data_IF_326093331784
#
_entry.id   IF_326093331784
#
_cell.length_a   1.000
_cell.length_b   1.000
_cell.length_c   1.000
_cell.angle_alpha   90.00
_cell.angle_beta   90.00
_cell.angle_gamma   90.00
#
_symmetry.space_group_name_H-M   'P 1'
#
loop_
_entity.id
_entity.type
_entity.pdbx_description
1 polymer ?
#
# COMPACT_ATOMS: atom_id res chain seq x y z
N UNK A 1 22.79 25.60 -5.73
CA UNK A 1 22.18 26.88 -5.87
C UNK A 1 21.67 26.86 -4.51
N UNK A 2 22.06 28.47 -3.86
CA UNK A 2 22.25 28.49 -2.57
C UNK A 2 20.84 27.81 -1.42
N UNK A 3 19.70 28.20 -2.39
CA UNK A 3 18.61 27.21 -1.85
C UNK A 3 18.49 25.97 -1.60
N UNK A 4 19.18 25.23 -2.35
CA UNK A 4 18.99 23.90 -2.15
C UNK A 4 19.78 23.53 -0.94
N UNK A 5 21.03 24.01 0.03
CA UNK A 5 21.86 23.71 0.97
C UNK A 5 20.96 24.09 2.14
N UNK A 6 20.91 23.12 3.26
CA UNK A 6 20.32 23.59 5.05
C UNK A 6 19.03 23.43 4.59
N UNK A 7 18.21 22.46 3.54
CA UNK A 7 16.93 21.91 3.48
C UNK A 7 16.68 20.61 4.01
N UNK A 8 15.43 20.42 4.72
CA UNK A 8 15.52 18.56 4.25
C UNK A 8 13.98 18.92 3.01
N UNK A 9 14.61 17.29 2.76
CA UNK A 9 13.94 17.22 1.34
C UNK A 9 13.05 15.53 1.67
N UNK A 10 11.38 15.88 1.45
CA UNK A 10 10.61 14.61 1.13
C UNK A 10 11.57 13.67 0.11
N UNK A 11 11.82 12.22 -0.19
CA UNK A 11 12.07 11.82 -1.24
C UNK A 11 11.17 11.26 -1.90
N UNK A 12 10.66 10.86 -3.25
CA UNK A 12 9.36 10.18 -3.80
C UNK A 12 9.71 9.93 -4.91
N UNK A 13 9.09 8.48 -5.83
CA UNK A 13 9.21 7.70 -6.76
C UNK A 13 8.52 8.74 -7.79
N UNK A 14 7.69 9.91 -7.69
CA UNK A 14 7.16 10.79 -8.52
C UNK A 14 5.70 10.23 -8.62
N UNK A 15 4.97 10.83 -9.21
CA UNK A 15 3.40 10.88 -9.49
C UNK A 15 3.27 9.70 -10.01
N UNK A 16 3.95 9.16 -10.98
CA UNK A 16 3.52 7.76 -11.57
C UNK A 16 3.48 6.60 -10.41
N UNK A 17 4.14 6.45 -9.26
CA UNK A 17 4.25 5.32 -8.11
C UNK A 17 3.27 6.26 -7.57
N UNK A 18 2.00 7.12 -7.65
CA UNK A 18 1.19 7.62 -6.93
C UNK A 18 -0.15 6.37 -6.68
N UNK A 19 -0.23 5.36 -5.95
CA UNK A 19 -1.76 4.38 -5.57
C UNK A 19 -1.79 4.00 -4.52
N UNK A 20 -3.08 3.62 -4.22
CA UNK A 20 -3.17 3.42 -2.81
C UNK A 20 -2.57 1.73 -2.76
N UNK A 21 -2.62 1.31 -1.87
CA UNK A 21 -2.64 0.20 -0.84
C UNK A 21 -3.03 -1.02 -1.71
N UNK A 22 -4.34 -0.90 -1.73
CA UNK A 22 -4.89 -1.67 -2.67
C UNK A 22 -4.08 -1.90 -4.03
N UNK A 23 -4.19 -1.16 -4.57
CA UNK A 23 -3.68 -0.92 -6.32
C UNK A 23 -2.34 -1.88 -6.03
N UNK A 24 -1.28 -1.40 -5.01
CA UNK A 24 -0.07 -1.70 -4.63
C UNK A 24 -0.35 -3.38 -4.69
N UNK A 25 -0.33 -3.60 -3.92
CA UNK A 25 -1.17 -5.37 -3.60
C UNK A 25 -1.46 -5.93 -5.07
N UNK A 26 -2.61 -5.31 -5.41
CA UNK A 26 -3.45 -5.88 -6.47
C UNK A 26 -1.89 -5.73 -8.16
N UNK A 27 -1.57 -5.13 -8.04
CA UNK A 27 -0.08 -4.81 -8.98
C UNK A 27 1.04 -6.16 -8.91
N UNK A 28 1.30 -6.20 -7.35
CA UNK A 28 2.11 -7.01 -7.05
C UNK A 28 1.78 -8.18 -7.20
N UNK A 29 1.00 -8.98 -6.60
CA UNK A 29 0.32 -9.88 -6.83
C UNK A 29 0.04 -10.98 -8.39
N UNK A 30 -0.38 -9.30 -9.09
CA UNK A 30 -0.99 -9.85 -10.65
C UNK A 30 0.69 -9.94 -11.37
N UNK A 31 1.92 -9.24 -10.63
CA UNK A 31 3.44 -9.60 -11.13
C UNK A 31 3.87 -10.98 -10.84
N UNK A 32 3.54 -11.60 -9.80
CA UNK A 32 3.66 -12.93 -9.13
C UNK A 32 3.31 -13.85 -9.78
N UNK A 33 1.99 -13.32 -10.39
CA UNK A 33 0.73 -14.39 -11.34
C UNK A 33 0.00 -15.01 -10.10
N UNK A 34 -0.04 -14.45 -8.66
CA UNK A 34 -1.39 -14.97 -7.82
C UNK A 34 -2.71 -14.11 -7.94
N UNK A 35 -3.46 -14.64 -7.49
CA UNK A 35 -4.99 -13.86 -7.03
C UNK A 35 -4.58 -12.89 -6.72
N UNK A 36 -5.86 -11.98 -6.96
CA UNK A 36 -5.88 -10.51 -6.25
C UNK A 36 -6.00 -10.81 -4.96
N UNK A 37 -6.17 -9.23 -4.02
CA UNK A 37 -5.91 -9.32 -2.93
C UNK A 37 -7.18 -9.74 -2.26
N UNK A 38 -8.29 -9.31 -2.85
CA UNK A 38 -9.61 -10.15 -2.07
C UNK A 38 -9.90 -11.55 -2.00
N UNK A 39 -9.07 -12.27 -3.20
CA UNK A 39 -8.64 -13.98 -2.73
C UNK A 39 -7.74 -14.63 -1.93
N UNK A 40 -6.58 -14.01 -1.53
CA UNK A 40 -5.47 -14.15 -0.71
C UNK A 40 -5.61 -13.74 0.64
N UNK A 41 -6.19 -12.35 0.86
CA UNK A 41 -6.54 -11.46 2.13
C UNK A 41 -7.67 -11.44 2.90
N UNK A 42 -7.66 -11.01 4.01
CA UNK A 42 -8.52 -10.99 4.85
C UNK A 42 -9.06 -9.27 4.50
N UNK A 43 -10.31 -8.81 4.54
CA UNK A 43 -10.66 -7.61 4.29
C UNK A 43 -10.45 -6.59 5.49
N UNK A 44 -10.51 -7.40 6.87
CA UNK A 44 -10.11 -6.90 8.11
C UNK A 44 -8.41 -7.03 7.99
N UNK A 45 -7.90 -7.26 7.24
CA UNK A 45 -6.58 -6.76 7.38
C UNK A 45 -5.46 -6.14 7.06
N UNK A 46 -6.40 -5.20 6.62
CA UNK A 46 -6.44 -3.07 5.90
C UNK A 46 -6.70 -2.47 6.55
N UNK A 47 -5.64 -1.78 7.20
CA UNK A 47 -6.06 -0.66 7.83
C UNK A 47 -7.24 0.82 7.24
N UNK A 48 -7.95 1.21 7.59
CA UNK A 48 -8.58 2.21 6.93
C UNK A 48 -8.64 3.66 6.67
N UNK A 49 -7.88 3.71 8.05
CA UNK A 49 -6.99 4.93 8.48
C UNK A 49 -5.33 5.03 9.30
N UNK A 50 -4.78 6.00 8.70
CA UNK A 50 -3.46 6.15 9.32
C UNK A 50 -1.97 5.31 8.56
N UNK A 51 -2.56 4.80 7.45
CA UNK A 51 -1.71 4.24 6.68
C UNK A 51 -0.51 5.07 6.45
N UNK A 52 0.50 4.07 6.79
CA UNK A 52 2.12 5.17 6.52
C UNK A 52 3.09 5.48 5.30
N UNK A 53 2.31 4.93 4.07
CA UNK A 53 2.23 4.97 2.78
C UNK A 53 1.75 6.70 2.63
N UNK A 54 2.36 7.60 2.77
CA UNK A 54 1.94 9.11 2.69
C UNK A 54 2.97 9.61 1.38
N UNK A 55 1.54 10.87 0.78
CA UNK A 55 2.39 11.13 -0.54
C UNK A 55 2.88 12.77 0.50
N UNK A 56 3.75 13.39 -0.34
CA UNK A 56 4.11 14.94 0.67
C UNK A 56 4.07 15.61 -0.70
N UNK A 57 3.70 16.71 -0.45
CA UNK A 57 3.29 17.91 -1.09
C UNK A 57 4.13 17.98 -2.14
N UNK A 58 5.70 18.42 -1.87
CA UNK A 58 6.75 18.78 -1.75
C UNK A 58 7.90 17.85 -2.29
N UNK A 59 7.75 16.45 -2.58
CA UNK A 59 8.42 15.15 -2.66
C UNK A 59 8.83 15.46 -4.01
N UNK A 60 8.91 16.30 -5.12
CA UNK A 60 9.28 16.56 -6.42
C UNK A 60 10.43 17.69 -6.41
N UNK A 61 10.74 18.26 -5.14
CA UNK A 61 11.56 19.36 -4.99
C UNK A 61 12.92 19.07 -5.05
N UNK A 62 12.88 17.95 -4.78
CA UNK A 62 14.74 17.52 -4.45
C UNK A 62 14.67 16.56 -6.17
N UNK A 63 13.97 16.43 -6.87
CA UNK A 63 14.07 16.09 -8.39
C UNK A 63 14.26 17.25 -9.34
N UNK A 64 14.25 18.18 -8.50
CA UNK A 64 13.75 19.68 -9.82
C UNK A 64 15.37 19.90 -9.37
N UNK A 65 16.37 19.60 -8.82
CA UNK A 65 17.91 19.87 -8.39
C UNK A 65 18.73 18.87 -8.80
N UNK A 66 18.38 17.78 -8.77
CA UNK A 66 19.28 16.36 -8.99
C UNK A 66 19.00 15.58 -9.89
N UNK A 67 16.89 15.67 -10.59
CA UNK A 67 17.06 14.72 -11.49
C UNK A 67 17.43 13.12 -11.26
N UNK A 68 16.71 12.67 -10.29
CA UNK A 68 17.33 11.41 -9.29
C UNK A 68 16.74 10.37 -9.96
N UNK A 69 15.45 10.59 -10.05
CA UNK A 69 14.51 9.49 -10.33
C UNK A 69 14.79 8.79 -12.23
N UNK A 70 14.73 7.27 -12.06
CA UNK A 70 15.06 6.71 -13.21
C UNK A 70 13.41 6.63 -14.23
N UNK A 71 12.27 7.28 -13.67
CA UNK A 71 11.11 7.56 -14.21
C UNK A 71 10.85 6.20 -15.05
N UNK A 72 11.24 4.85 -14.73
CA UNK A 72 10.52 3.80 -14.87
C UNK A 72 9.10 3.60 -14.84
N UNK A 73 8.06 3.08 -15.78
CA UNK A 73 7.16 3.03 -16.13
C UNK A 73 6.48 1.82 -14.44
N UNK A 74 5.74 2.31 -13.89
CA UNK A 74 5.05 1.30 -12.46
C UNK A 74 5.14 -0.46 -12.73
N UNK A 75 4.57 -0.83 -14.21
CA UNK A 75 4.43 -1.90 -14.64
C UNK A 75 5.47 -2.65 -14.71
N UNK A 76 7.00 -1.81 -15.17
CA UNK A 76 8.17 -2.27 -15.51
C UNK A 76 9.03 -2.71 -14.53
N UNK A 77 8.35 -1.50 -13.23
CA UNK A 77 9.12 -1.66 -11.96
C UNK A 77 8.55 -3.43 -11.45
N UNK A 78 7.20 -3.68 -11.59
CA UNK A 78 6.48 -4.97 -11.07
C UNK A 78 7.44 -6.11 -11.62
N UNK A 79 7.02 -5.80 -13.15
CA UNK A 79 7.96 -6.77 -13.50
C UNK A 79 9.64 -7.12 -13.53
N UNK A 80 10.27 -5.88 -13.38
CA UNK A 80 11.71 -5.95 -12.88
C UNK A 80 12.07 -6.62 -11.46
N UNK A 81 11.10 -6.51 -10.45
CA UNK A 81 10.82 -7.01 -9.03
C UNK A 81 10.59 -9.13 -9.09
N UNK A 82 9.99 -8.96 -10.20
CA UNK A 82 9.39 -10.48 -10.22
C UNK A 82 10.77 -11.06 -10.82
N UNK A 83 11.61 -10.83 -11.51
CA UNK A 83 12.72 -11.23 -12.33
C UNK A 83 13.60 -11.40 -11.48
N UNK A 84 13.82 -10.91 -10.43
CA UNK A 84 14.69 -10.91 -9.52
C UNK A 84 14.57 -11.96 -8.33
N UNK A 85 13.49 -12.67 -8.37
CA UNK A 85 13.20 -13.08 -7.46
C UNK A 85 13.59 -14.80 -7.81
N UNK A 86 13.74 -15.85 -6.50
CA UNK A 86 14.43 -17.17 -7.11
C UNK A 86 13.22 -17.80 -8.04
N UNK A 87 13.68 -18.70 -9.15
CA UNK A 87 12.83 -19.31 -9.91
C UNK A 87 11.63 -19.86 -9.47
N UNK A 88 11.61 -20.37 -8.23
CA UNK A 88 10.09 -21.20 -7.82
C UNK A 88 9.02 -20.09 -7.75
N UNK A 89 9.18 -19.06 -7.28
CA UNK A 89 8.55 -18.06 -7.37
C UNK A 89 7.66 -17.68 -8.65
N UNK A 90 8.21 -18.23 -9.84
CA UNK A 90 7.39 -18.46 -11.01
C UNK A 90 6.25 -19.39 -10.97
N UNK A 91 6.41 -20.69 -9.95
CA UNK A 91 5.41 -21.32 -9.75
C UNK A 91 4.49 -20.89 -9.14
N UNK A 92 4.40 -19.71 -8.43
CA UNK A 92 3.26 -19.07 -7.51
C UNK A 92 1.88 -19.30 -7.93
N UNK A 93 1.30 -19.16 -9.25
CA UNK A 93 0.27 -19.31 -9.56
C UNK A 93 -0.02 -20.48 -9.54
N UNK A 94 0.73 -21.55 -9.96
CA UNK A 94 -0.05 -23.22 -9.08
C UNK A 94 -0.53 -23.25 -7.70
N UNK A 95 -0.57 -22.03 -6.92
CA UNK A 95 -0.50 -22.39 -5.39
C UNK A 95 -2.47 -22.00 -5.76
N UNK A 96 -3.11 -22.33 -4.80
CA UNK A 96 -4.69 -22.41 -4.72
C UNK A 96 -4.75 -20.78 -3.80
N UNK A 97 -5.89 -20.24 -4.16
CA UNK A 97 -5.55 -18.75 -3.23
C UNK A 97 -5.93 -19.25 -1.57
N UNK A 98 -6.51 -20.36 -1.44
CA UNK A 98 -6.69 -20.05 0.14
C UNK A 98 -5.33 -20.82 0.67
N UNK A 99 -3.79 -21.79 0.10
CA UNK A 99 -2.77 -21.52 0.32
C UNK A 99 -2.18 -20.76 0.58
N UNK A 100 -2.12 -19.73 -0.32
CA UNK A 100 -1.51 -18.27 -0.03
C UNK A 100 -2.06 -17.98 1.06
N UNK A 101 -3.60 -17.63 1.18
CA UNK A 101 -4.02 -17.22 2.69
C UNK A 101 -3.38 -17.48 3.60
N UNK A 102 -3.62 -18.96 3.71
CA UNK A 102 -2.96 -19.82 4.78
C UNK A 102 -1.20 -19.68 5.23
N UNK A 103 -0.75 -19.52 4.50
CA UNK A 103 1.05 -19.15 4.18
C UNK A 103 1.13 -16.89 4.61
N UNK A 104 0.08 -16.53 4.20
CA UNK A 104 -0.04 -15.21 4.58
C UNK A 104 -0.31 -14.96 5.56
N UNK A 105 -1.07 -16.00 6.53
CA UNK A 105 -1.74 -15.43 8.00
C UNK A 105 -0.78 -15.28 9.26
N UNK A 106 0.30 -16.07 8.97
CA UNK A 106 0.69 -15.56 10.43
C UNK A 106 1.97 -14.35 9.87
N UNK A 107 2.13 -14.12 9.21
CA UNK A 107 3.10 -12.93 8.97
C UNK A 107 1.93 -11.67 9.16
N UNK A 108 0.51 -11.59 8.89
CA UNK A 108 -0.46 -10.69 9.17
C UNK A 108 -0.58 -10.79 11.34
N UNK A 109 -0.61 -11.85 11.66
CA UNK A 109 -0.14 -11.93 12.71
C UNK A 109 0.76 -12.38 13.38
N UNK A 110 1.69 -11.90 12.74
CA UNK A 110 3.14 -11.54 13.94
C UNK A 110 2.98 -10.82 15.04
N UNK A 111 3.92 -10.72 15.97
CA UNK A 111 3.73 -10.06 17.11
C UNK A 111 4.89 -8.88 16.94
N UNK A 112 4.18 -7.44 17.11
CA UNK A 112 4.39 -6.08 17.55
C UNK A 112 4.51 -5.70 15.58
N UNK A 113 3.88 -6.69 14.73
CA UNK A 113 3.44 -6.44 13.41
C UNK A 113 2.20 -6.70 13.06
N UNK A 114 1.67 -6.47 11.94
CA UNK A 114 0.60 -6.86 11.23
C UNK A 114 -0.88 -6.57 12.05
N UNK A 115 -1.91 -7.22 12.68
CA UNK A 115 -3.20 -6.97 12.95
C UNK A 115 -2.86 -7.77 14.53
N UNK A 116 -1.85 -8.11 14.48
CA UNK A 116 -1.74 -9.15 15.94
C UNK A 116 -2.47 -8.04 17.02
N UNK A 117 -2.54 -6.98 17.21
CA UNK A 117 -2.69 -6.49 18.21
C UNK A 117 -4.43 -6.15 18.17
N UNK A 118 -5.33 -7.15 17.38
CA UNK A 118 -6.45 -6.80 17.72
C UNK A 118 -6.74 -8.57 18.54
N UNK A 119 -6.05 -9.21 18.38
CA UNK A 119 -6.22 -10.42 19.50
C UNK A 119 -5.70 -10.09 20.90
N UNK A 120 -5.13 -8.85 21.27
CA UNK A 120 -4.52 -8.12 22.27
C UNK A 120 -5.46 -7.51 23.02
N UNK A 121 -6.91 -7.42 22.29
CA UNK A 121 -7.65 -6.18 22.20
C UNK A 121 -7.12 -4.54 22.62
N UNK A 122 -6.41 -4.24 21.44
CA UNK A 122 -5.82 -2.77 21.78
C UNK A 122 -6.56 -1.66 21.18
N UNK A 123 -7.43 -0.63 21.96
CA UNK A 123 -8.69 -0.15 21.81
C UNK A 123 -7.58 0.79 20.82
N UNK A 124 -6.56 1.33 21.50
CA UNK A 124 -5.86 2.52 20.86
C UNK A 124 -5.84 2.28 19.36
N UNK A 125 -5.13 0.99 18.93
CA UNK A 125 -4.92 0.53 18.00
C UNK A 125 -6.29 0.58 17.13
N UNK A 126 -7.42 0.30 17.25
CA UNK A 126 -8.38 -0.05 16.92
C UNK A 126 -9.29 1.60 16.51
N UNK A 127 -8.89 2.12 17.11
CA UNK A 127 -9.39 4.06 17.27
C UNK A 127 -8.57 4.43 16.24
N UNK A 128 -7.06 4.56 16.43
CA UNK A 128 -6.01 4.42 15.03
C UNK A 128 -6.29 4.05 13.62
N UNK A 129 -6.47 2.87 13.77
CA UNK A 129 -6.35 2.17 12.10
C UNK A 129 -7.79 1.87 11.32
N UNK A 130 -8.93 2.13 12.80
CA UNK A 130 -10.30 1.59 12.37
C UNK A 130 -11.24 3.20 12.65
N UNK A 131 -10.92 3.77 13.34
CA UNK A 131 -11.59 4.85 13.85
C UNK A 131 -12.16 4.48 15.46
N UNK A 132 -12.70 2.91 15.25
CA UNK A 132 -13.30 2.52 16.51
C UNK A 132 -12.80 1.11 16.07
N UNK A 133 -13.49 0.25 17.35
CA UNK A 133 -13.65 -1.19 17.68
C UNK A 133 -15.24 -2.06 16.88
N UNK A 134 -16.15 -0.97 16.75
CA UNK A 134 -17.19 -1.28 16.08
C UNK A 134 -17.32 -1.47 14.51
N UNK A 135 -16.08 0.04 13.77
CA UNK A 135 -15.96 0.10 13.09
C UNK A 135 -15.17 -1.15 12.35
N UNK A 136 -14.27 -1.65 12.88
CA UNK A 136 -13.93 -2.90 12.60
C UNK A 136 -14.74 -4.10 12.41
N UNK A 137 -15.41 -4.26 13.56
CA UNK A 137 -16.02 -5.19 13.81
C UNK A 137 -17.41 -5.40 12.73
N UNK A 138 -17.69 -4.08 12.23
CA UNK A 138 -18.77 -3.92 10.63
C UNK A 138 -18.02 -4.29 9.75
N UNK A 139 -16.53 -4.42 9.38
CA UNK A 139 -15.74 -5.11 8.10
C UNK A 139 -16.20 -6.57 7.69
N UNK A 140 -16.94 -6.85 6.51
CA UNK A 140 -17.93 -8.06 6.67
C UNK A 140 -17.09 -8.72 5.19
N UNK A 141 -16.63 -7.55 4.27
CA UNK A 141 -16.62 -7.54 2.42
C UNK A 141 -15.03 -6.85 2.32
N UNK A 142 -15.05 -7.04 1.14
CA UNK A 142 -14.05 -6.07 0.51
C UNK A 142 -14.64 -4.68 -0.06
N UNK A 143 -16.19 -4.49 0.07
CA UNK A 143 -17.06 -3.77 -0.39
C UNK A 143 -16.29 -2.73 0.70
N UNK A 144 -16.53 -2.85 1.87
CA UNK A 144 -16.49 -2.39 3.08
C UNK A 144 -14.79 -1.57 3.38
N UNK A 145 -13.95 -1.89 2.62
CA UNK A 145 -12.63 -1.58 3.22
C UNK A 145 -11.55 -1.25 1.61
N UNK A 146 -12.69 -1.71 0.42
CA UNK A 146 -12.02 -1.11 -0.89
C UNK A 146 -11.94 0.27 -0.90
N UNK A 147 -10.60 1.09 -1.29
CA UNK A 147 -10.64 2.41 -1.17
C UNK A 147 -11.36 2.65 -2.49
N UNK A 148 -11.71 4.23 -2.71
CA UNK A 148 -12.65 4.49 -3.55
C UNK A 148 -10.90 5.07 -4.77
N UNK A 149 -11.24 4.83 -6.10
CA UNK A 149 -10.46 5.39 -7.12
C UNK A 149 -9.33 6.17 -6.84
N UNK A 150 -7.53 6.18 -7.01
CA UNK A 150 -7.36 7.49 -6.65
C UNK A 150 -7.21 8.75 -7.32
N UNK A 151 -7.89 8.49 -8.47
CA UNK A 151 -8.37 9.81 -9.12
C UNK A 151 -9.53 10.61 -8.91
N UNK A 152 -10.38 9.66 -8.21
CA UNK A 152 -11.42 10.83 -7.26
C UNK A 152 -11.08 11.03 -6.46
N UNK A 153 -10.01 10.71 -5.31
CA UNK A 153 -9.40 11.07 -4.12
C UNK A 153 -8.60 12.31 -4.37
N UNK A 154 -7.43 12.56 -5.61
CA UNK A 154 -7.16 13.51 -5.93
C UNK A 154 -7.89 14.72 -6.52
N UNK A 155 -8.78 14.01 -7.24
CA UNK A 155 -10.17 15.53 -7.59
C UNK A 155 -10.65 16.18 -6.19
N UNK A 156 -11.18 14.98 -5.33
CA UNK A 156 -11.73 15.36 -4.05
C UNK A 156 -10.35 16.42 -3.22
N UNK A 157 -9.46 15.92 -2.94
CA UNK A 157 -8.24 17.47 -2.48
C UNK A 157 -8.38 18.51 -3.36
N UNK A 158 -8.14 18.13 -4.98
CA UNK A 158 -7.63 19.52 -5.34
C UNK A 158 -9.49 20.02 -5.31
N UNK A 159 -10.28 20.16 -5.13
CA UNK A 159 -11.36 20.74 -5.09
C UNK A 159 -11.66 20.49 -3.71
N UNK A 160 -11.08 20.74 -2.74
CA UNK A 160 -10.69 21.11 -0.95
C UNK A 160 -9.25 22.50 -0.94
N UNK A 161 -8.78 22.23 -2.34
CA UNK A 161 -7.90 22.86 -2.04
C UNK A 161 -6.26 22.47 -1.45
N UNK A 162 -6.25 20.88 -1.00
CA UNK A 162 -5.49 20.49 -0.26
C UNK A 162 -3.97 19.93 -1.36
N UNK A 163 -4.77 19.74 -2.88
CA UNK A 163 -3.99 19.70 -3.86
C UNK A 163 -3.51 20.59 -4.79
N UNK A 164 -2.52 21.22 -5.22
CA UNK A 164 -2.67 21.84 -6.39
C UNK A 164 -3.00 21.08 -7.96
#
# INVERSE_FOLDING_TARGET
PAEFWNQTYNISSGEQYRMTNYEFETRLLNALGLPGPEKVFEPQWFALKNFHGMWYKDGDRLEEYLHFRANVPVDEYFATMKSKLPWFYSLAFLAPAWAVRMFMKPYAFEKGMGTQWWKDNDQEKFIAYYGSREAYDAIKSWDDVRPEPLEKNIEAARKKGELK
#
